data_IF_498175135799
#
_entry.id   IF_498175135799
#
_cell.length_a   1.000
_cell.length_b   1.000
_cell.length_c   1.000
_cell.angle_alpha   90.00
_cell.angle_beta   90.00
_cell.angle_gamma   90.00
#
_symmetry.space_group_name_H-M   'P 1'
#
loop_
_entity.id
_entity.type
_entity.pdbx_description
1 polymer ?
#
# COMPACT_ATOMS: atom_id res chain seq x y z
N UNK A 1 -40.55 -71.78 -5.61
CA UNK A 1 -40.87 -70.30 -5.41
C UNK A 1 -41.67 -70.61 -5.07
N UNK A 2 -41.64 -69.47 -4.47
CA UNK A 2 -41.89 -67.58 -4.49
C UNK A 2 -41.38 -67.07 -3.55
N UNK A 3 -40.17 -66.10 -3.79
CA UNK A 3 -39.79 -65.15 -2.73
C UNK A 3 -40.61 -63.93 -2.86
N UNK A 4 -40.97 -63.20 -2.22
CA UNK A 4 -41.85 -61.74 -2.06
C UNK A 4 -41.28 -61.22 -1.89
N UNK A 5 -40.78 -59.60 -2.55
CA UNK A 5 -39.81 -59.07 -2.09
C UNK A 5 -40.87 -58.05 -1.14
N UNK A 6 -40.17 -56.99 -0.13
CA UNK A 6 -40.21 -56.26 0.42
C UNK A 6 -40.76 -54.95 -0.43
N UNK A 7 -42.15 -54.22 -0.13
CA UNK A 7 -42.19 -53.22 -0.74
C UNK A 7 -41.74 -51.78 -0.58
N UNK A 8 -40.56 -51.47 -1.45
CA UNK A 8 -40.36 -50.07 -0.79
C UNK A 8 -41.18 -49.01 -0.79
N UNK A 9 -41.30 -48.41 0.98
CA UNK A 9 -41.96 -47.45 0.64
C UNK A 9 -41.45 -46.45 0.29
N UNK A 10 -42.24 -45.36 -0.85
CA UNK A 10 -41.55 -44.47 -1.29
C UNK A 10 -41.71 -43.28 -0.41
N UNK A 11 -40.87 -42.81 0.40
CA UNK A 11 -40.34 -41.25 1.05
C UNK A 11 -40.43 -40.38 -0.08
N UNK A 12 -42.43 -39.77 0.34
CA UNK A 12 -42.54 -38.81 -0.35
C UNK A 12 -42.53 -37.37 -0.28
N UNK A 13 -41.15 -36.93 0.05
CA UNK A 13 -40.99 -35.71 -0.02
C UNK A 13 -41.37 -34.77 -0.36
N UNK A 14 -42.53 -34.53 0.60
CA UNK A 14 -43.39 -33.29 -0.04
C UNK A 14 -42.51 -31.85 0.19
N UNK A 15 -41.68 -31.51 -0.82
CA UNK A 15 -41.24 -30.20 -1.18
C UNK A 15 -41.90 -29.10 -1.31
N UNK A 16 -42.23 -28.46 0.15
CA UNK A 16 -43.02 -27.47 0.26
C UNK A 16 -42.33 -26.16 -0.67
N UNK A 17 -42.57 -25.64 -2.13
CA UNK A 17 -42.48 -25.09 -2.10
C UNK A 17 -42.43 -23.21 -1.99
N UNK A 18 -42.70 -23.21 -0.89
CA UNK A 18 -43.24 -21.59 -0.39
C UNK A 18 -42.38 -22.31 0.95
N UNK A 19 -42.08 -23.31 1.63
CA UNK A 19 -41.12 -22.82 2.56
C UNK A 19 -39.88 -23.02 2.15
N UNK A 20 -39.47 -23.93 0.98
CA UNK A 20 -37.93 -23.53 0.53
C UNK A 20 -37.95 -22.60 -0.18
N UNK A 21 -38.41 -21.57 -0.92
CA UNK A 21 -38.35 -20.11 -1.13
C UNK A 21 -38.67 -18.76 0.24
N UNK A 22 -38.81 -19.11 1.14
CA UNK A 22 -39.32 -18.72 2.45
C UNK A 22 -37.84 -18.69 3.48
N UNK A 23 -37.04 -20.18 2.87
CA UNK A 23 -35.60 -19.98 3.70
C UNK A 23 -34.64 -19.34 2.80
N UNK A 24 -34.78 -19.24 1.70
CA UNK A 24 -33.75 -18.85 1.08
C UNK A 24 -34.17 -17.45 0.79
N UNK A 25 -35.25 -16.70 0.98
CA UNK A 25 -35.29 -15.28 1.17
C UNK A 25 -34.85 -15.15 2.20
N UNK A 26 -35.58 -15.53 3.50
CA UNK A 26 -34.85 -15.12 4.86
C UNK A 26 -33.14 -15.32 5.30
N UNK A 27 -32.64 -16.60 4.11
CA UNK A 27 -31.56 -16.51 4.62
C UNK A 27 -30.11 -15.23 3.81
N UNK A 28 -30.93 -14.89 2.45
CA UNK A 28 -30.38 -13.41 1.54
C UNK A 28 -30.83 -12.66 2.53
N UNK A 29 -31.94 -12.08 3.16
CA UNK A 29 -32.20 -11.26 4.03
C UNK A 29 -31.21 -10.90 5.24
N UNK A 30 -30.73 -12.24 5.60
CA UNK A 30 -30.21 -12.30 7.08
C UNK A 30 -28.69 -11.82 6.58
N UNK A 31 -28.14 -12.50 5.41
CA UNK A 31 -26.99 -12.10 4.45
C UNK A 31 -27.06 -10.47 4.31
N UNK A 32 -27.93 -10.15 3.90
CA UNK A 32 -27.97 -8.47 3.63
C UNK A 32 -27.52 -7.64 4.72
N UNK A 33 -28.32 -8.21 5.86
CA UNK A 33 -28.47 -7.27 6.79
C UNK A 33 -26.82 -7.65 7.78
N UNK A 34 -26.32 -8.87 7.70
CA UNK A 34 -24.89 -9.04 8.07
C UNK A 34 -24.12 -8.51 7.49
N UNK A 35 -23.86 -7.84 6.33
CA UNK A 35 -22.93 -7.40 5.09
C UNK A 35 -23.18 -5.67 5.40
N UNK A 36 -24.65 -5.26 6.03
CA UNK A 36 -24.81 -4.20 6.00
C UNK A 36 -24.17 -3.72 7.58
N UNK A 37 -24.24 -4.52 8.54
CA UNK A 37 -23.62 -4.15 9.98
C UNK A 37 -22.21 -4.41 9.96
N UNK A 38 -21.63 -5.27 8.71
CA UNK A 38 -19.99 -5.43 8.72
C UNK A 38 -19.85 -4.47 8.51
N UNK A 39 -20.12 -3.95 7.24
CA UNK A 39 -19.64 -2.06 6.60
C UNK A 39 -20.10 -1.30 7.40
N UNK A 40 -21.56 -0.91 8.03
CA UNK A 40 -21.32 -0.14 9.23
C UNK A 40 -20.47 -0.05 10.36
N UNK A 41 -20.22 -0.73 10.51
CA UNK A 41 -19.39 -1.36 12.14
C UNK A 41 -17.89 -0.78 11.26
N UNK A 42 -17.18 -1.46 9.93
CA UNK A 42 -16.06 -1.43 9.29
C UNK A 42 -15.74 0.32 9.12
N UNK A 43 -17.04 0.99 8.48
CA UNK A 43 -17.00 2.52 8.76
C UNK A 43 -16.81 2.71 9.90
N UNK A 44 -17.83 3.08 10.62
CA UNK A 44 -17.88 3.38 12.42
C UNK A 44 -16.58 3.33 12.45
N UNK A 45 -15.98 2.57 13.04
CA UNK A 45 -14.52 2.35 13.54
C UNK A 45 -13.68 2.44 12.85
N UNK A 46 -13.28 2.56 11.74
CA UNK A 46 -12.33 2.84 11.07
C UNK A 46 -12.84 4.36 10.75
N UNK A 47 -13.75 5.10 10.70
CA UNK A 47 -13.90 6.48 11.15
C UNK A 47 -13.16 7.08 12.26
N UNK A 48 -14.09 6.67 13.26
CA UNK A 48 -13.35 6.70 14.50
C UNK A 48 -12.16 6.66 14.73
N UNK A 49 -11.62 5.62 14.74
CA UNK A 49 -10.14 5.85 14.42
C UNK A 49 -9.27 6.91 13.88
N UNK A 50 -9.53 6.76 12.60
CA UNK A 50 -9.13 7.84 11.46
C UNK A 50 -9.51 8.74 11.58
N UNK A 51 -10.81 9.07 11.95
CA UNK A 51 -11.06 11.16 12.05
C UNK A 51 -10.27 11.47 12.86
N UNK A 52 -9.83 10.81 14.16
CA UNK A 52 -9.03 12.01 15.28
C UNK A 52 -7.69 12.60 14.24
N UNK A 53 -7.13 12.26 13.59
CA UNK A 53 -5.62 12.75 12.70
C UNK A 53 -6.42 13.68 11.19
N UNK A 54 -7.93 13.07 10.58
CA UNK A 54 -8.23 13.70 9.51
C UNK A 54 -9.12 14.89 9.79
N UNK A 55 -9.83 15.02 11.11
CA UNK A 55 -10.71 15.77 11.50
C UNK A 55 -9.43 17.23 11.77
N UNK A 56 -8.31 16.98 12.71
CA UNK A 56 -7.44 17.94 13.13
C UNK A 56 -6.88 18.87 11.77
N UNK A 57 -6.39 17.35 10.60
CA UNK A 57 -6.38 18.22 9.62
C UNK A 57 -7.33 19.25 9.15
N UNK A 58 -8.67 18.80 8.98
CA UNK A 58 -9.59 19.55 8.44
C UNK A 58 -10.01 20.82 9.22
N UNK A 59 -9.80 20.66 10.12
CA UNK A 59 -9.51 21.66 11.45
C UNK A 59 -8.17 23.20 11.11
N UNK A 60 -6.91 22.10 10.96
CA UNK A 60 -5.63 22.93 10.20
C UNK A 60 -6.40 23.67 8.93
N UNK A 61 -6.76 22.90 8.17
CA UNK A 61 -7.27 23.55 6.77
C UNK A 61 -8.46 24.74 7.07
N UNK A 62 -9.00 24.83 7.87
CA UNK A 62 -10.22 25.13 7.86
C UNK A 62 -9.82 26.62 8.96
N UNK A 63 -8.60 26.60 9.75
CA UNK A 63 -8.13 27.61 9.93
C UNK A 63 -7.30 27.78 9.00
N UNK A 64 -6.98 28.98 8.26
CA UNK A 64 -6.02 29.27 7.05
C UNK A 64 -5.02 29.62 7.89
N UNK A 65 -3.61 28.99 7.93
CA UNK A 65 -2.55 29.16 8.56
C UNK A 65 -2.53 30.64 8.08
N UNK A 66 -1.89 31.62 9.33
CA UNK A 66 -1.59 33.08 9.07
C UNK A 66 -0.18 32.31 8.19
N UNK A 67 -0.26 32.79 7.08
CA UNK A 67 1.57 32.56 6.30
C UNK A 67 1.71 33.45 6.58
N UNK A 68 2.97 33.43 7.66
CA UNK A 68 4.25 34.32 7.42
C UNK A 68 4.54 34.45 6.37
N UNK A 69 5.15 35.38 6.03
CA UNK A 69 5.73 35.47 4.51
C UNK A 69 6.56 34.72 4.61
N UNK A 70 6.61 33.71 3.49
CA UNK A 70 7.54 33.08 2.83
C UNK A 70 9.13 33.54 2.48
N UNK A 71 10.25 32.93 3.62
CA UNK A 71 11.13 33.83 3.01
C UNK A 71 11.59 33.92 1.23
N UNK A 72 11.87 35.06 0.83
CA UNK A 72 12.11 35.33 -0.38
C UNK A 72 13.38 34.59 -1.15
N UNK A 73 14.27 33.86 -0.57
CA UNK A 73 14.71 32.77 -0.73
C UNK A 73 14.48 31.75 -0.66
N UNK A 74 13.27 31.12 -0.60
CA UNK A 74 13.14 30.11 -0.30
C UNK A 74 13.24 29.15 -2.16
N UNK A 75 13.43 29.77 -3.28
CA UNK A 75 13.26 29.53 -4.69
C UNK A 75 15.12 29.20 -4.80
N UNK A 76 15.68 29.90 -4.11
CA UNK A 76 17.23 30.03 -4.41
C UNK A 76 17.84 28.90 -3.60
N UNK A 77 17.04 28.99 -2.34
CA UNK A 77 17.44 27.30 -1.42
C UNK A 77 17.54 26.17 -1.86
N UNK A 78 16.11 26.21 -2.48
CA UNK A 78 15.71 25.12 -3.11
C UNK A 78 16.62 24.76 -5.02
N UNK A 79 17.21 26.03 -5.37
CA UNK A 79 17.82 25.55 -6.55
C UNK A 79 19.23 25.33 -6.31
N UNK A 80 19.64 25.96 -5.66
CA UNK A 80 21.24 25.30 -4.63
C UNK A 80 21.35 24.34 -4.23
N UNK A 81 20.26 23.46 -3.41
CA UNK A 81 19.95 22.42 -3.24
C UNK A 81 20.13 21.30 -4.30
N UNK A 82 19.30 21.68 -5.32
CA UNK A 82 19.15 21.20 -6.53
C UNK A 82 20.74 21.04 -7.49
N UNK A 83 21.30 21.84 -7.30
CA UNK A 83 22.52 21.93 -7.88
C UNK A 83 23.54 21.20 -7.16
N UNK A 84 23.54 21.36 -5.85
CA UNK A 84 24.38 20.15 -5.49
C UNK A 84 23.98 18.70 -5.23
N UNK A 85 22.78 18.52 -5.69
CA UNK A 85 21.82 16.99 -5.95
C UNK A 85 22.94 16.60 -7.28
N UNK A 86 22.46 17.39 -8.23
CA UNK A 86 23.18 17.13 -9.55
C UNK A 86 24.38 17.06 -9.60
N UNK A 87 25.43 17.56 -8.82
CA UNK A 87 27.31 17.80 -8.86
C UNK A 87 27.27 16.08 -8.23
N UNK A 88 26.41 15.82 -7.20
CA UNK A 88 26.83 14.33 -6.49
C UNK A 88 26.28 13.52 -7.39
N UNK A 89 25.00 12.99 -7.99
CA UNK A 89 24.31 12.66 -9.21
C UNK A 89 25.26 12.38 -10.65
N UNK A 90 26.06 13.23 -10.73
CA UNK A 90 26.94 13.37 -12.17
C UNK A 90 28.54 12.95 -11.68
N UNK A 91 28.85 13.16 -10.65
CA UNK A 91 30.10 12.41 -9.81
C UNK A 91 29.36 10.78 -9.90
N UNK A 92 28.75 10.32 -9.29
CA UNK A 92 28.27 8.59 -9.29
C UNK A 92 28.35 8.34 -10.84
N UNK A 93 27.56 9.10 -11.49
CA UNK A 93 27.15 8.30 -12.89
C UNK A 93 28.93 8.29 -13.65
N UNK A 94 29.96 9.01 -13.76
CA UNK A 94 31.19 9.21 -14.24
C UNK A 94 31.85 8.29 -13.48
N UNK A 95 31.26 7.60 -12.18
CA UNK A 95 32.18 6.56 -11.50
C UNK A 95 31.79 5.24 -12.36
N UNK A 96 30.12 5.08 -12.72
CA UNK A 96 29.60 3.98 -12.97
C UNK A 96 30.20 3.97 -14.74
N UNK A 97 29.92 5.34 -15.73
CA UNK A 97 30.28 4.85 -16.87
C UNK A 97 31.43 5.01 -17.48
N UNK A 98 33.34 5.04 -16.42
CA UNK A 98 33.97 5.10 -16.07
C UNK A 98 34.37 3.65 -16.49
N UNK A 99 35.18 2.88 -17.40
CA UNK A 99 36.02 1.56 -17.44
C UNK A 99 36.98 0.90 -16.74
N UNK A 100 37.58 2.15 -16.44
CA UNK A 100 38.72 1.67 -15.71
C UNK A 100 37.91 1.81 -14.02
N UNK A 101 37.05 1.93 -13.49
CA UNK A 101 36.61 1.89 -12.12
C UNK A 101 35.95 0.22 -12.32
N UNK A 102 35.46 0.12 -13.33
CA UNK A 102 35.15 -1.93 -13.26
C UNK A 102 36.18 -3.08 -13.01
N UNK A 103 37.78 -1.70 -13.31
CA UNK A 103 38.78 -3.50 -13.43
C UNK A 103 39.02 -3.11 -11.86
N UNK A 104 38.51 -2.24 -10.72
CA UNK A 104 38.88 -2.17 -9.50
C UNK A 104 37.76 -3.01 -8.46
N UNK A 105 37.90 -4.10 -7.71
CA UNK A 105 37.02 -4.73 -7.32
C UNK A 105 36.29 -4.27 -6.28
N UNK A 106 37.06 -2.85 -5.00
CA UNK A 106 36.99 -2.23 -4.21
C UNK A 106 35.68 -1.49 -4.73
N UNK A 107 35.33 -1.01 -5.80
CA UNK A 107 35.27 0.16 -6.61
C UNK A 107 33.27 -0.77 -7.06
N UNK A 108 33.45 -1.92 -7.39
CA UNK A 108 32.25 -2.45 -7.91
C UNK A 108 31.55 -2.77 -6.96
N UNK A 109 32.39 -3.47 -5.84
CA UNK A 109 31.31 -3.75 -4.18
C UNK A 109 30.67 -2.38 -4.20
N UNK A 110 31.26 -1.64 -4.22
CA UNK A 110 30.67 -0.04 -3.52
C UNK A 110 29.66 0.31 -3.93
N UNK A 111 29.58 0.19 -6.23
CA UNK A 111 29.24 0.14 -6.68
C UNK A 111 27.70 -0.44 -7.41
N UNK A 112 27.90 -2.10 -6.60
CA UNK A 112 26.77 -2.71 -6.49
C UNK A 112 26.17 -2.45 -5.45
N UNK A 113 26.15 -2.32 -3.91
CA UNK A 113 25.89 -2.13 -3.35
C UNK A 113 24.90 -0.45 -3.22
N UNK A 114 25.13 0.07 -3.74
CA UNK A 114 24.90 1.56 -3.73
C UNK A 114 23.24 1.66 -4.87
N UNK A 115 23.58 0.15 -5.69
CA UNK A 115 22.50 -0.28 -7.01
C UNK A 115 21.04 -0.56 -6.04
N UNK A 116 21.78 -1.60 -5.64
CA UNK A 116 20.85 -2.38 -4.75
C UNK A 116 19.99 -1.91 -3.35
N UNK A 117 20.85 -0.90 -2.64
CA UNK A 117 20.17 -0.53 -1.46
C UNK A 117 20.98 0.94 -1.44
N UNK A 118 20.08 2.17 -1.75
CA UNK A 118 21.32 3.29 -1.75
C UNK A 118 20.89 3.61 -0.80
N UNK A 119 22.38 3.89 -0.09
CA UNK A 119 22.34 4.85 1.46
C UNK A 119 23.95 5.47 1.39
N UNK A 120 23.76 6.68 2.22
CA UNK A 120 25.15 7.56 2.41
C UNK A 120 26.05 6.98 2.45
N UNK A 121 26.32 6.04 3.36
CA UNK A 121 27.39 5.22 3.41
C UNK A 121 27.97 4.65 1.82
N UNK A 122 26.76 3.84 1.31
CA UNK A 122 27.41 3.57 -0.30
C UNK A 122 27.81 4.66 -1.45
N UNK A 123 26.88 5.75 -0.94
CA UNK A 123 27.27 6.27 -2.26
C UNK A 123 28.78 7.16 -1.29
N UNK A 124 28.83 7.79 -0.03
CA UNK A 124 30.25 8.38 0.51
C UNK A 124 31.26 7.25 -0.27
N UNK A 125 31.31 5.53 0.14
CA UNK A 125 32.69 4.90 -0.12
C UNK A 125 32.58 5.00 -2.03
N UNK A 126 31.76 4.93 -2.80
CA UNK A 126 31.49 4.89 -4.09
C UNK A 126 32.79 5.97 -4.63
N UNK A 127 32.54 7.15 -4.03
CA UNK A 127 32.92 8.34 -4.45
C UNK A 127 34.52 8.05 -3.57
N UNK A 128 34.58 7.83 -2.66
CA UNK A 128 36.37 7.55 -1.98
C UNK A 128 36.92 6.59 -2.78
N UNK A 129 36.48 5.36 -3.71
CA UNK A 129 37.03 4.24 -4.00
C UNK A 129 36.73 3.75 -5.83
N UNK A 130 36.33 4.70 -6.28
CA UNK A 130 35.95 5.34 -7.72
C UNK A 130 36.44 6.51 -8.02
N UNK A 131 37.44 6.50 -8.31
CA UNK A 131 38.36 7.95 -9.01
C UNK A 131 38.91 7.67 -10.19
#
# INVERSE_FOLDING_TARGET
>A
MSYRPPARRPLRISFNALALSGSIALGLWLGFLAIALTCWLGSHFLFSQQLAPVAQAVQQLAKPPVVAPEPPNRMFEQYQENLRKNEELQSLDNARSNPRNLSNPKCQFWLQQDQTAPSDKSRANVLQFCN
#
